data_IF_939239488340
#
_entry.id   IF_939239488340
#
_cell.length_a   1.000
_cell.length_b   1.000
_cell.length_c   1.000
_cell.angle_alpha   90.00
_cell.angle_beta   90.00
_cell.angle_gamma   90.00
#
_symmetry.space_group_name_H-M   'P 1'
#
loop_
_entity.id
_entity.type
_entity.pdbx_description
1 polymer ?
#
# COMPACT_ATOMS: atom_id res chain seq x y z
N UNK A 1 38.70 -2.79 10.23
CA UNK A 1 37.55 -3.87 10.05
C UNK A 1 37.20 -3.94 8.88
N UNK A 2 36.87 -5.48 8.46
CA UNK A 2 36.30 -6.27 7.29
C UNK A 2 34.80 -5.62 7.28
N UNK A 3 34.33 -5.06 6.90
CA UNK A 3 32.43 -4.81 6.75
C UNK A 3 32.22 -6.58 5.98
N UNK A 4 31.26 -7.12 6.92
CA UNK A 4 30.22 -7.92 6.57
C UNK A 4 29.27 -7.52 5.93
N UNK A 5 29.22 -7.63 4.40
CA UNK A 5 28.50 -7.02 3.26
C UNK A 5 27.30 -7.98 3.42
N UNK A 6 27.64 -9.05 3.28
CA UNK A 6 27.10 -10.45 3.10
C UNK A 6 26.07 -10.97 4.13
N UNK A 7 26.48 -10.38 5.29
CA UNK A 7 25.28 -10.81 6.56
C UNK A 7 24.26 -9.42 6.29
N UNK A 8 24.56 -8.34 5.54
CA UNK A 8 23.49 -7.05 5.82
C UNK A 8 22.94 -7.71 4.93
N UNK A 9 23.37 -8.07 3.50
CA UNK A 9 22.28 -8.47 2.59
C UNK A 9 21.29 -9.13 2.86
N UNK A 10 21.65 -10.40 3.59
CA UNK A 10 20.91 -11.42 4.02
C UNK A 10 19.95 -11.35 5.34
N UNK A 11 20.35 -10.30 5.65
CA UNK A 11 19.13 -9.50 7.04
C UNK A 11 18.23 -8.78 6.39
N UNK A 12 18.55 -7.70 5.69
CA UNK A 12 17.74 -6.71 4.93
C UNK A 12 16.80 -8.07 3.88
N UNK A 13 17.30 -8.36 3.30
CA UNK A 13 16.70 -9.51 2.26
C UNK A 13 15.00 -10.25 3.14
N UNK A 14 15.82 -11.35 4.18
CA UNK A 14 14.97 -11.90 5.00
C UNK A 14 13.40 -10.94 5.84
N UNK A 15 14.43 -9.74 6.22
CA UNK A 15 13.61 -8.57 6.55
C UNK A 15 11.86 -8.05 5.73
N UNK A 16 12.59 -8.29 4.72
CA UNK A 16 11.82 -7.71 3.59
C UNK A 16 10.46 -9.14 3.59
N UNK A 17 11.17 -10.19 2.95
CA UNK A 17 10.11 -11.33 2.54
C UNK A 17 9.98 -12.07 3.08
N UNK A 18 10.70 -12.35 5.04
CA UNK A 18 10.20 -13.05 5.51
C UNK A 18 9.43 -12.74 7.55
N UNK A 19 9.03 -11.32 6.93
CA UNK A 19 8.52 -10.37 7.72
C UNK A 19 7.59 -9.37 7.48
N UNK A 20 8.35 -8.46 6.84
CA UNK A 20 7.52 -6.98 6.64
C UNK A 20 6.06 -7.29 5.47
N UNK A 21 7.12 -7.85 4.16
CA UNK A 21 5.87 -8.29 2.84
C UNK A 21 5.07 -9.02 3.57
N UNK A 22 5.50 -10.31 4.27
CA UNK A 22 4.04 -11.25 4.59
C UNK A 22 2.84 -10.57 6.18
N UNK A 23 3.81 -9.53 6.79
CA UNK A 23 2.65 -8.54 7.62
C UNK A 23 1.61 -7.80 6.72
N UNK A 24 1.93 -7.38 6.14
CA UNK A 24 1.27 -6.80 4.43
C UNK A 24 -0.05 -7.47 4.04
N UNK A 25 0.59 -8.62 3.76
CA UNK A 25 -0.16 -9.49 2.82
C UNK A 25 -1.51 -10.35 3.64
N UNK A 26 -0.61 -10.03 4.98
CA UNK A 26 -1.54 -11.39 6.12
C UNK A 26 -2.83 -10.17 6.47
N UNK A 27 -2.16 -8.66 6.67
CA UNK A 27 -3.33 -7.98 7.72
C UNK A 27 -3.71 -6.78 6.76
N UNK A 28 -3.23 -6.36 5.80
CA UNK A 28 -3.60 -5.00 5.80
C UNK A 28 -4.91 -5.02 4.28
N UNK A 29 -5.30 -6.36 3.77
CA UNK A 29 -5.79 -6.49 2.27
C UNK A 29 -7.42 -6.59 2.85
N UNK A 30 -8.53 -5.31 1.81
CA UNK A 30 -9.61 -5.63 2.21
C UNK A 30 -10.04 -5.89 0.86
N UNK A 31 -9.60 -7.36 1.17
CA UNK A 31 -10.81 -7.54 -0.36
C UNK A 31 -11.87 -7.44 -0.65
N UNK A 32 -12.91 -7.29 0.04
CA UNK A 32 -14.43 -6.85 0.25
C UNK A 32 -14.67 -5.47 -0.43
N UNK A 33 -14.02 -4.18 0.07
CA UNK A 33 -14.13 -3.16 -0.91
C UNK A 33 -12.96 -2.56 -2.01
N UNK A 34 -12.29 -3.79 -1.64
CA UNK A 34 -10.53 -3.18 -2.21
C UNK A 34 -10.19 -2.18 -1.58
N UNK A 35 -8.77 -2.22 -1.98
CA UNK A 35 -7.92 -1.07 -1.24
C UNK A 35 -6.73 -2.20 -0.05
N UNK A 36 -6.24 -1.13 1.23
CA UNK A 36 -5.73 -1.82 2.33
C UNK A 36 -6.15 -1.09 3.30
N UNK A 37 -6.43 -1.72 4.49
CA UNK A 37 -6.06 -1.09 5.97
C UNK A 37 -4.63 -1.15 6.36
N UNK A 38 -4.57 0.08 6.88
CA UNK A 38 -3.24 0.55 7.57
C UNK A 38 -3.18 1.19 9.04
N UNK A 39 -4.34 1.30 9.46
CA UNK A 39 -4.55 1.32 10.82
C UNK A 39 -4.03 0.08 11.60
N UNK A 40 -3.40 -0.27 11.62
CA UNK A 40 -3.37 -2.05 12.14
C UNK A 40 -2.17 -1.66 13.71
N UNK A 41 -2.93 -2.69 14.83
CA UNK A 41 -2.31 -2.59 16.00
C UNK A 41 -1.05 -3.70 15.93
N UNK A 42 0.07 -3.73 17.22
CA UNK A 42 0.75 -3.78 17.37
C UNK A 42 0.47 -5.72 16.44
N UNK A 43 -0.25 -6.12 16.84
CA UNK A 43 -0.75 -8.06 16.50
C UNK A 43 -1.25 -8.00 15.08
N UNK A 44 -1.27 -6.85 14.33
CA UNK A 44 -1.97 -6.98 12.99
C UNK A 44 -3.36 -7.00 12.98
N UNK A 45 -3.89 -6.46 13.95
CA UNK A 45 -5.63 -6.18 14.15
C UNK A 45 -6.41 -5.03 13.18
N UNK A 46 -7.24 -4.74 12.15
CA UNK A 46 -7.46 -3.79 11.80
C UNK A 46 -8.55 -3.05 13.57
N UNK A 47 -7.80 -1.36 13.76
CA UNK A 47 -7.92 -0.60 14.75
C UNK A 47 -8.94 0.65 14.02
N UNK A 48 -8.88 0.91 13.34
CA UNK A 48 -9.38 1.89 12.34
C UNK A 48 -10.01 1.55 10.40
N UNK A 49 -11.36 1.50 9.93
CA UNK A 49 -11.14 1.24 8.65
C UNK A 49 -10.66 2.24 7.33
N UNK A 50 -10.29 3.54 7.93
CA UNK A 50 -10.68 4.70 6.75
C UNK A 50 -9.25 4.24 5.91
N UNK A 51 -9.56 4.93 5.02
CA UNK A 51 -8.51 4.19 3.50
C UNK A 51 -8.05 5.95 3.39
N UNK A 52 -6.34 6.06 3.59
CA UNK A 52 -5.60 7.26 3.74
C UNK A 52 -5.16 7.03 1.80
N UNK A 53 -5.15 8.10 1.14
CA UNK A 53 -5.50 7.61 -0.07
C UNK A 53 -3.39 7.67 -0.63
N UNK A 54 -3.08 8.40 0.11
CA UNK A 54 -1.06 8.47 0.19
C UNK A 54 -0.35 6.93 0.52
N UNK A 55 -1.15 6.25 1.22
CA UNK A 55 -0.94 4.94 2.22
C UNK A 55 -1.25 3.80 0.94
N UNK A 56 -2.51 4.31 0.52
CA UNK A 56 -2.96 3.20 -0.68
C UNK A 56 -2.19 3.09 -1.70
N UNK A 57 -1.33 4.42 -2.05
CA UNK A 57 -1.06 4.61 -3.76
C UNK A 57 0.95 3.87 -2.93
N UNK A 58 1.38 4.45 -2.16
CA UNK A 58 2.36 3.89 -1.60
C UNK A 58 2.58 2.28 -1.59
N UNK A 59 1.41 1.32 -0.90
CA UNK A 59 1.22 0.18 -1.34
C UNK A 59 1.06 -0.53 -2.64
N UNK A 60 0.46 0.21 -3.36
CA UNK A 60 0.18 -0.19 -4.97
C UNK A 60 1.59 -0.25 -5.48
N UNK A 61 2.52 1.11 -5.51
CA UNK A 61 3.61 0.87 -5.84
C UNK A 61 4.66 -0.09 -5.35
N UNK A 62 4.42 -0.09 -4.25
CA UNK A 62 5.63 -0.87 -2.93
C UNK A 62 5.29 -2.49 -3.57
N UNK A 63 4.14 -3.25 -3.92
CA UNK A 63 3.59 -4.48 -4.75
C UNK A 63 4.21 -4.86 -6.11
N UNK A 64 3.74 -3.36 -6.69
CA UNK A 64 3.94 -3.56 -8.30
C UNK A 64 5.42 -3.26 -8.55
N UNK A 65 6.73 -2.73 -7.78
CA UNK A 65 7.85 -2.50 -7.81
C UNK A 65 8.42 -3.54 -7.47
N UNK A 66 8.08 -4.38 -5.95
CA UNK A 66 8.45 -5.63 -6.19
C UNK A 66 7.96 -6.91 -7.01
N UNK A 67 6.73 -6.59 -7.98
CA UNK A 67 6.68 -7.74 -9.05
C UNK A 67 7.46 -7.16 -10.37
N UNK A 68 7.63 -6.01 -10.53
CA UNK A 68 8.55 -5.46 -11.83
C UNK A 68 10.07 -5.57 -11.60
N UNK A 69 10.57 -5.88 -10.40
CA UNK A 69 11.74 -5.28 -10.24
C UNK A 69 12.35 -7.05 -9.54
N UNK A 70 11.63 -7.66 -8.77
CA UNK A 70 12.52 -8.67 -8.08
C UNK A 70 11.65 -9.82 -8.25
N UNK A 71 10.71 -9.89 -8.55
CA UNK A 71 9.83 -11.67 -8.85
C UNK A 71 8.54 -11.37 -9.53
N UNK A 72 8.65 -12.07 -10.52
CA UNK A 72 7.12 -12.17 -10.94
C UNK A 72 6.01 -13.04 -10.32
N UNK A 73 5.77 -12.85 -9.15
CA UNK A 73 5.04 -13.43 -8.17
C UNK A 73 3.26 -12.71 -8.46
N UNK A 74 2.59 -14.19 -8.72
CA UNK A 74 0.70 -13.82 -8.97
C UNK A 74 0.37 -12.71 -8.21
N UNK A 75 0.79 -13.31 -6.46
CA UNK A 75 -0.54 -12.57 -5.45
C UNK A 75 0.46 -11.21 -5.25
N UNK A 76 1.37 -10.83 -5.76
CA UNK A 76 1.76 -9.39 -5.39
C UNK A 76 1.56 -8.32 -6.33
N UNK A 77 1.06 -9.13 -7.43
CA UNK A 77 0.30 -8.36 -8.71
C UNK A 77 -1.23 -8.17 -8.70
N UNK A 78 -1.71 -8.86 -7.63
CA UNK A 78 -3.09 -9.10 -7.46
C UNK A 78 -3.63 -8.14 -6.20
N UNK A 79 -2.03 -8.29 -5.18
CA UNK A 79 -2.08 -7.06 -4.02
C UNK A 79 -2.32 -5.66 -4.67
N UNK A 80 -1.07 -5.36 -5.75
CA UNK A 80 -1.38 -3.64 -6.34
C UNK A 80 -2.69 -4.09 -7.17
N UNK A 81 -3.20 -4.80 -8.04
CA UNK A 81 -4.45 -4.44 -8.36
C UNK A 81 -5.69 -3.93 -7.56
N UNK A 82 -5.45 -4.82 -6.66
CA UNK A 82 -6.84 -4.40 -5.43
C UNK A 82 -6.69 -3.29 -4.80
N UNK A 83 -5.48 -2.61 -4.99
CA UNK A 83 -5.76 -0.72 -4.32
C UNK A 83 -5.63 -0.27 -5.64
N UNK A 84 -5.19 -0.27 -6.81
CA UNK A 84 -5.29 0.27 -8.01
C UNK A 84 -6.48 0.78 -8.16
N UNK A 85 -7.28 -0.62 -8.50
CA UNK A 85 -8.71 -0.17 -9.15
C UNK A 85 -9.15 0.15 -8.09
N UNK A 86 -9.27 0.04 -6.83
CA UNK A 86 -10.09 0.94 -5.74
C UNK A 86 -10.22 2.50 -5.69
N UNK A 87 -8.43 2.80 -6.19
CA UNK A 87 -8.21 4.05 -6.27
C UNK A 87 -8.33 4.40 -6.92
N UNK A 88 -8.33 3.82 -8.52
CA UNK A 88 -9.07 4.05 -10.01
C UNK A 88 -10.91 4.50 -9.66
N UNK A 89 -11.47 3.96 -9.03
CA UNK A 89 -13.09 4.22 -8.88
C UNK A 89 -13.24 5.35 -7.74
N UNK A 90 -12.50 5.38 -6.80
CA UNK A 90 -12.83 6.47 -5.42
C UNK A 90 -11.77 7.14 -5.18
N UNK A 91 -10.63 7.18 -5.71
CA UNK A 91 -9.66 8.40 -5.41
C UNK A 91 -9.85 9.88 -5.64
N UNK A 92 -10.78 10.37 -6.51
CA UNK A 92 -10.68 11.53 -7.20
C UNK A 92 -11.70 12.26 -7.37
N UNK A 93 -11.94 13.15 -6.92
CA UNK A 93 -13.12 14.42 -7.12
C UNK A 93 -13.71 14.31 -8.82
N UNK A 94 -15.08 14.94 -8.70
CA UNK A 94 -15.40 15.29 -10.25
C UNK A 94 -14.41 16.21 -11.23
N UNK A 95 -13.28 16.81 -10.44
CA UNK A 95 -12.42 17.81 -11.31
C UNK A 95 -10.93 16.77 -11.75
N UNK A 96 -11.28 15.72 -10.77
CA UNK A 96 -9.75 14.60 -10.67
C UNK A 96 -8.91 15.08 -9.87
N UNK A 97 -9.02 16.15 -9.12
CA UNK A 97 -7.81 16.13 -7.76
C UNK A 97 -8.23 14.63 -6.40
N UNK A 98 -7.13 14.05 -5.97
CA UNK A 98 -7.15 12.82 -5.01
C UNK A 98 -7.31 13.51 -3.78
N UNK A 99 -8.22 12.78 -3.35
CA UNK A 99 -8.33 13.13 -2.27
C UNK A 99 -7.39 12.68 -1.35
N UNK A 100 -7.61 12.88 -0.04
CA UNK A 100 -6.56 12.37 1.49
C UNK A 100 -6.96 11.49 1.69
N UNK A 101 -8.18 11.44 2.24
CA UNK A 101 -8.98 10.27 3.34
C UNK A 101 -10.31 9.63 2.84
N UNK A 102 -10.55 8.47 2.45
CA UNK A 102 -12.05 8.07 2.39
C UNK A 102 -12.59 7.04 3.44
N UNK A 103 -13.45 6.84 3.76
CA UNK A 103 -13.81 5.91 4.12
C UNK A 103 -13.60 4.11 3.95
N UNK A 104 -13.87 3.31 4.80
CA UNK A 104 -13.60 1.86 4.05
C UNK A 104 -14.46 1.75 2.40
N UNK A 105 -15.63 1.97 2.26
CA UNK A 105 -16.37 2.16 1.00
C UNK A 105 -16.25 2.50 -0.09
N UNK A 106 -14.88 3.89 0.07
CA UNK A 106 -14.41 4.58 -1.00
C UNK A 106 -15.34 6.20 -0.76
N UNK A 107 -15.83 6.25 0.30
CA UNK A 107 -17.15 7.85 0.15
C UNK A 107 -16.05 8.87 0.99
N UNK A 108 -15.78 9.88 0.10
CA UNK A 108 -15.09 11.04 0.92
C UNK A 108 -14.90 11.63 1.77
N UNK A 109 -13.60 11.38 2.86
CA UNK A 109 -13.50 12.18 4.00
C UNK A 109 -13.18 13.53 4.00
N UNK A 110 -11.89 13.23 3.81
CA UNK A 110 -11.14 14.62 3.39
C UNK A 110 -10.68 14.91 2.06
N UNK A 111 -10.69 16.15 1.69
CA UNK A 111 -10.42 16.94 0.56
C UNK A 111 -8.39 16.75 0.67
N UNK A 112 -7.85 16.83 -0.28
CA UNK A 112 -6.33 17.07 -0.28
C UNK A 112 -6.35 18.65 0.35
N UNK A 113 -5.65 18.78 1.09
CA UNK A 113 -4.71 20.21 1.48
C UNK A 113 -3.19 20.49 0.48
N UNK A 114 -2.87 19.36 -0.52
CA UNK A 114 -1.22 19.75 -0.92
C UNK A 114 -1.38 18.71 -2.33
N UNK A 115 -0.92 18.62 -2.88
CA UNK A 115 -0.57 17.92 -4.50
C UNK A 115 0.39 16.60 -4.14
N UNK A 116 0.37 16.55 -2.53
CA UNK A 116 1.08 14.99 -2.53
C UNK A 116 0.45 13.53 -2.87
N UNK A 117 -0.97 13.54 -2.67
CA UNK A 117 -1.99 12.98 -3.08
C UNK A 117 -1.41 12.46 -4.61
N UNK A 118 -1.70 13.54 -5.30
CA UNK A 118 -1.53 13.55 -6.71
C UNK A 118 -0.43 12.71 -6.81
N UNK A 119 0.93 13.51 -6.66
CA UNK A 119 2.53 12.76 -6.84
C UNK A 119 2.53 11.16 -6.04
N UNK A 120 1.77 10.44 -5.14
CA UNK A 120 1.60 9.28 -4.67
C UNK A 120 0.94 8.71 -5.98
N UNK A 121 -0.19 9.24 -6.08
CA UNK A 121 -0.72 8.31 -7.04
C UNK A 121 -0.52 8.14 -8.80
N UNK A 122 0.51 9.35 -8.88
CA UNK A 122 1.43 8.70 -10.19
C UNK A 122 2.43 8.20 -10.15
N UNK A 123 2.66 7.18 -8.90
CA UNK A 123 4.19 6.62 -9.20
C UNK A 123 3.93 4.89 -9.58
#
# INVERSE_FOLDING_TARGET
MSHDFQHLVKLYQNALLQDTIPFWEKHSLDWEHGGYFTCLDREGQVYDTDKFIWLQSRQVWTFAMLYNQLEKREDWLQIAQNGANFLSQYGRDTYGNWYFALNRAGKPLVQPYNIFSDCFAAM
#
